data_IF_322177583885
#
_entry.id   IF_322177583885
#
_cell.length_a   1.000
_cell.length_b   1.000
_cell.length_c   1.000
_cell.angle_alpha   90.00
_cell.angle_beta   90.00
_cell.angle_gamma   90.00
#
_symmetry.space_group_name_H-M   'P 1'
#
loop_
_entity.id
_entity.type
_entity.pdbx_description
1 polymer ?
#
# COMPACT_ATOMS: atom_id res chain seq x y z
N UNK A 1 -19.99 -10.72 0.69
CA UNK A 1 -18.64 -10.66 1.56
C UNK A 1 -17.78 -11.09 1.56
N UNK A 2 -16.99 -12.44 1.38
CA UNK A 2 -16.40 -12.92 1.47
C UNK A 2 -15.13 -12.52 0.38
N UNK A 3 -15.62 -11.19 -0.76
CA UNK A 3 -14.53 -10.57 -1.31
C UNK A 3 -14.06 -9.65 -0.55
N UNK A 4 -14.69 -9.05 0.20
CA UNK A 4 -14.52 -7.91 1.03
C UNK A 4 -13.53 -8.63 2.25
N UNK A 5 -13.90 -9.65 2.86
CA UNK A 5 -12.75 -10.43 3.74
C UNK A 5 -11.46 -10.96 3.04
N UNK A 6 -11.90 -11.21 2.08
CA UNK A 6 -10.33 -11.67 1.26
C UNK A 6 -9.32 -10.52 0.49
N UNK A 7 -9.89 -9.23 0.65
CA UNK A 7 -9.25 -7.97 -0.08
C UNK A 7 -9.10 -7.61 1.44
N UNK A 8 -9.29 -7.53 2.46
CA UNK A 8 -8.65 -6.75 3.96
C UNK A 8 -7.51 -7.76 3.92
N UNK A 9 -7.70 -9.27 4.00
CA UNK A 9 -6.47 -10.07 4.24
C UNK A 9 -5.48 -9.55 3.71
N UNK A 10 -5.71 -9.28 1.78
CA UNK A 10 -4.54 -9.04 1.49
C UNK A 10 -3.96 -7.90 1.06
N UNK A 11 -4.53 -6.61 1.81
CA UNK A 11 -4.73 -5.52 2.20
C UNK A 11 -3.86 -5.33 3.30
N UNK A 12 -3.99 -6.42 4.65
CA UNK A 12 -3.01 -6.41 5.78
C UNK A 12 -1.51 -7.31 5.66
N UNK A 13 -1.61 -8.11 4.86
CA UNK A 13 -0.28 -8.75 3.88
C UNK A 13 0.35 -7.97 2.98
N UNK A 14 -0.38 -7.17 2.51
CA UNK A 14 0.59 -5.77 1.47
C UNK A 14 0.63 -4.85 2.69
N UNK A 15 0.61 -4.20 3.76
CA UNK A 15 0.98 -3.20 4.57
C UNK A 15 2.21 -4.15 5.39
N UNK A 16 2.23 -5.60 6.06
CA UNK A 16 2.96 -5.91 6.47
C UNK A 16 4.27 -6.21 5.87
N UNK A 17 4.04 -6.32 4.34
CA UNK A 17 4.93 -6.47 3.28
C UNK A 17 6.19 -4.74 3.72
N UNK A 18 5.23 -4.08 3.41
CA UNK A 18 5.51 -2.75 3.29
C UNK A 18 6.56 -2.66 4.46
N UNK A 19 5.96 -2.62 5.50
CA UNK A 19 6.66 -2.19 7.23
C UNK A 19 7.73 -2.78 6.87
N UNK A 20 7.66 -4.48 6.24
CA UNK A 20 9.23 -5.06 6.39
C UNK A 20 10.42 -4.51 5.51
N UNK A 21 9.51 -3.76 4.45
CA UNK A 21 10.52 -3.11 3.48
C UNK A 21 11.12 -1.69 4.25
N UNK A 22 10.74 -1.03 4.58
CA UNK A 22 10.41 -0.14 5.68
C UNK A 22 11.70 -0.17 6.51
N UNK A 23 11.48 -1.35 7.11
CA UNK A 23 12.40 -1.05 8.58
C UNK A 23 13.33 -1.64 7.90
N UNK A 24 13.61 -3.14 7.09
CA UNK A 24 14.86 -3.35 6.45
C UNK A 24 15.86 -1.92 5.88
N UNK A 25 14.94 -1.38 4.76
CA UNK A 25 15.77 -0.13 4.14
C UNK A 25 16.23 0.68 5.10
N UNK A 26 15.93 0.86 6.78
CA UNK A 26 16.26 1.98 7.82
C UNK A 26 17.31 1.39 8.50
N UNK A 27 17.37 0.09 8.43
CA UNK A 27 18.15 -0.45 9.09
C UNK A 27 19.49 -0.92 8.42
N UNK A 28 19.56 -0.61 6.83
CA UNK A 28 20.49 -0.94 5.38
C UNK A 28 20.93 -1.99 5.60
N UNK A 29 19.42 -3.21 5.60
CA UNK A 29 19.68 -4.60 5.15
C UNK A 29 18.64 -4.42 3.89
N UNK A 30 18.35 -3.83 3.41
CA UNK A 30 17.65 -3.68 1.78
C UNK A 30 18.29 -4.46 1.12
N UNK A 31 17.80 -5.86 0.78
CA UNK A 31 18.03 -6.20 -1.42
C UNK A 31 17.72 -5.84 -1.74
N UNK A 32 18.40 -5.12 -3.21
CA UNK A 32 17.64 -4.65 -4.32
C UNK A 32 16.55 -5.85 -4.94
N UNK A 33 17.15 -6.97 -4.63
CA UNK A 33 16.12 -8.20 -4.94
C UNK A 33 14.67 -8.26 -4.46
N UNK A 34 14.85 -7.71 -2.92
CA UNK A 34 13.65 -7.82 -2.40
C UNK A 34 12.60 -6.83 -2.16
N UNK A 35 13.87 -5.49 -2.83
CA UNK A 35 12.96 -4.31 -3.59
C UNK A 35 12.27 -4.28 -4.61
N UNK A 36 13.19 -4.99 -5.87
CA UNK A 36 12.37 -5.27 -6.95
C UNK A 36 10.97 -6.14 -7.27
N UNK A 37 11.30 -7.19 -6.22
CA UNK A 37 10.27 -8.27 -5.64
C UNK A 37 8.94 -7.47 -5.33
N UNK A 38 8.86 -6.81 -4.16
CA UNK A 38 8.42 -5.95 -3.72
C UNK A 38 7.32 -4.77 -4.49
N UNK A 39 8.13 -4.35 -5.50
CA UNK A 39 7.52 -3.86 -6.56
C UNK A 39 6.48 -4.05 -7.78
N UNK A 40 6.94 -5.30 -7.72
CA UNK A 40 6.31 -6.33 -8.96
C UNK A 40 4.91 -6.71 -7.75
N UNK A 41 5.05 -6.99 -6.67
CA UNK A 41 3.76 -7.26 -6.20
C UNK A 41 2.77 -5.90 -5.57
N UNK A 42 3.52 -4.95 -5.89
CA UNK A 42 2.73 -3.27 -5.75
C UNK A 42 2.00 -3.23 -6.59
N UNK A 43 2.63 -3.36 -7.89
CA UNK A 43 1.75 -3.00 -8.87
C UNK A 43 0.65 -3.74 -9.60
N UNK A 44 0.93 -5.24 -8.89
CA UNK A 44 -0.63 -6.19 -8.92
C UNK A 44 -1.33 -5.27 -8.19
N UNK A 45 -0.72 -5.19 -7.12
CA UNK A 45 -1.96 -5.43 -6.12
C UNK A 45 -2.79 -3.85 -6.55
N UNK A 46 -2.29 -2.69 -7.17
CA UNK A 46 -2.54 -1.65 -7.69
C UNK A 46 -3.58 -2.59 -8.39
N UNK A 47 -3.41 -2.73 -9.68
CA UNK A 47 -4.32 -3.39 -10.87
C UNK A 47 -5.45 -3.94 -9.78
N UNK A 48 -5.39 -4.80 -8.59
CA UNK A 48 -6.13 -5.47 -7.32
C UNK A 48 -6.54 -4.29 -6.97
N UNK A 49 -6.52 -3.41 -6.47
CA UNK A 49 -7.38 -2.50 -5.93
C UNK A 49 -8.04 -1.34 -7.01
N UNK A 50 -7.86 -1.73 -8.01
CA UNK A 50 -9.00 -0.66 -9.14
C UNK A 50 -10.01 -1.73 -9.60
N UNK A 51 -9.84 -3.36 -9.45
CA UNK A 51 -10.80 -3.95 -9.42
C UNK A 51 -11.45 -4.01 -8.31
N UNK A 52 -11.45 -4.34 -7.16
CA UNK A 52 -11.65 -3.58 -6.17
C UNK A 52 -12.81 -2.90 -5.94
N UNK A 53 -12.19 -1.75 -6.24
CA UNK A 53 -13.23 -0.31 -6.15
C UNK A 53 -14.50 -0.65 -7.39
N UNK A 54 -13.72 -1.32 -8.35
CA UNK A 54 -15.02 -1.43 -9.31
C UNK A 54 -16.06 -2.52 -8.96
N UNK A 55 -15.67 -4.10 -8.08
CA UNK A 55 -16.31 -4.81 -7.31
C UNK A 55 -17.20 -3.79 -6.51
N UNK A 56 -16.79 -3.03 -5.92
CA UNK A 56 -17.91 -2.44 -4.34
C UNK A 56 -18.10 -1.38 -4.76
N UNK A 57 -18.37 -0.90 -5.59
CA UNK A 57 -18.96 0.03 -6.74
C UNK A 57 -20.57 -0.55 -6.59
N UNK A 58 -20.29 -2.13 -7.86
CA UNK A 58 -21.05 -2.95 -8.26
C UNK A 58 -22.05 -3.56 -7.12
N UNK A 59 -21.50 -3.72 -6.18
CA UNK A 59 -21.96 -4.57 -4.92
C UNK A 59 -22.56 -3.71 -3.91
N UNK A 60 -22.70 -2.32 -4.27
CA UNK A 60 -23.72 -1.53 -3.23
C UNK A 60 -22.85 -1.29 -1.47
N UNK A 61 -21.74 -1.57 -1.71
CA UNK A 61 -20.52 -1.85 -0.09
C UNK A 61 -20.58 -0.29 0.13
N UNK A 62 -21.04 -0.17 0.94
CA UNK A 62 -20.86 1.33 2.30
C UNK A 62 -19.44 1.91 1.73
N UNK A 63 -19.66 3.46 1.59
CA UNK A 63 -18.53 4.23 1.13
C UNK A 63 -17.27 3.73 1.57
N UNK A 64 -17.59 3.54 2.95
CA UNK A 64 -16.12 3.50 3.88
C UNK A 64 -15.06 2.26 3.60
N UNK A 65 -15.86 1.10 2.67
CA UNK A 65 -15.21 0.08 2.40
C UNK A 65 -14.32 0.68 1.51
N UNK A 66 -14.76 1.67 0.32
CA UNK A 66 -14.08 2.13 -1.06
C UNK A 66 -13.00 2.88 -0.65
N UNK A 67 -12.50 3.49 0.90
CA UNK A 67 -11.85 4.49 1.06
C UNK A 67 -10.24 3.52 0.88
N UNK A 68 -10.40 2.45 1.12
CA UNK A 68 -9.06 2.11 1.20
C UNK A 68 -8.48 1.51 0.08
N UNK A 69 -9.77 1.18 -1.27
CA UNK A 69 -8.92 0.95 -2.40
C UNK A 69 -8.36 2.42 -3.09
N UNK A 70 -8.93 3.43 -2.61
CA UNK A 70 -8.80 4.40 -3.50
C UNK A 70 -7.77 5.06 -3.06
N UNK A 71 -7.34 4.91 -1.45
CA UNK A 71 -5.92 5.40 -0.55
C UNK A 71 -5.27 4.59 -1.75
N UNK A 72 -4.59 3.30 -1.97
CA UNK A 72 -3.77 2.33 -2.17
C UNK A 72 -3.02 3.14 -3.63
N UNK A 73 -4.74 3.69 -4.39
CA UNK A 73 -4.54 3.81 -6.01
C UNK A 73 -3.69 5.12 -5.96
N UNK A 74 -4.48 6.23 -4.91
CA UNK A 74 -3.74 7.40 -4.96
C UNK A 74 -2.39 7.33 -4.94
N UNK A 75 -2.19 7.05 -3.34
CA UNK A 75 -0.50 6.93 -2.63
C UNK A 75 0.11 6.17 -3.48
N UNK A 76 -0.42 5.11 -4.58
CA UNK A 76 0.72 5.05 -5.44
C UNK A 76 0.77 5.67 -7.07
N UNK A 77 -0.07 6.42 -6.94
CA UNK A 77 0.07 7.77 -7.94
C UNK A 77 1.25 8.92 -7.98
N UNK A 78 1.01 9.04 -6.77
CA UNK A 78 1.92 10.23 -6.11
C UNK A 78 3.31 9.09 -5.76
N UNK A 79 3.58 8.09 -4.80
CA UNK A 79 4.95 7.29 -5.14
C UNK A 79 5.86 7.29 -6.62
N UNK A 80 4.78 6.67 -7.60
CA UNK A 80 5.10 6.97 -9.04
C UNK A 80 6.01 8.50 -9.39
N UNK A 81 5.20 9.28 -9.08
CA UNK A 81 5.44 10.81 -9.34
C UNK A 81 6.28 11.17 -9.21
N UNK A 82 6.44 10.79 -6.94
CA UNK A 82 7.67 11.12 -6.95
C UNK A 82 9.00 10.73 -7.01
N UNK A 83 8.82 9.50 -7.11
CA UNK A 83 9.80 8.01 -7.72
C UNK A 83 10.71 8.99 -9.12
N UNK A 84 9.67 9.18 -10.02
CA UNK A 84 10.37 9.71 -11.56
C UNK A 84 11.04 11.15 -10.79
N UNK A 85 10.43 12.25 -10.46
CA UNK A 85 10.55 13.54 -10.07
C UNK A 85 12.17 13.40 -9.38
N UNK A 86 12.25 12.51 -8.55
CA UNK A 86 13.66 11.95 -7.44
C UNK A 86 14.54 11.71 -8.68
N UNK A 87 14.19 10.79 -9.65
CA UNK A 87 15.48 10.15 -10.57
C UNK A 87 16.08 11.42 -11.15
N UNK A 88 15.14 12.37 -11.45
CA UNK A 88 16.12 13.52 -12.13
C UNK A 88 16.79 14.39 -11.52
N UNK A 89 16.79 13.78 -10.11
CA UNK A 89 17.43 15.23 -9.14
C UNK A 89 18.42 14.52 -8.11
N UNK A 90 19.59 15.56 -7.74
CA UNK A 90 20.67 15.15 -7.65
C UNK A 90 20.77 14.80 -5.99
N UNK A 91 19.37 15.16 -5.43
CA UNK A 91 19.37 15.06 -4.11
C UNK A 91 18.80 14.03 -3.57
N UNK A 92 19.76 12.61 -3.98
CA UNK A 92 19.13 11.24 -3.31
C UNK A 92 19.26 10.78 -1.85
N UNK A 93 19.71 11.52 -1.10
CA UNK A 93 19.79 10.92 0.30
C UNK A 93 18.61 11.35 1.09
N UNK A 94 18.50 12.68 1.24
CA UNK A 94 17.13 13.62 1.74
C UNK A 94 15.43 12.93 1.69
N UNK A 95 15.66 13.13 0.04
CA UNK A 95 14.36 12.16 -0.17
C UNK A 95 13.81 10.43 0.03
N UNK A 96 15.06 9.44 0.01
CA UNK A 96 15.23 8.79 0.37
C UNK A 96 14.92 7.87 2.07
N UNK A 97 15.46 9.16 2.82
CA UNK A 97 14.77 9.35 4.15
C UNK A 97 13.42 9.80 4.34
N UNK A 98 12.63 10.82 3.55
CA UNK A 98 11.24 10.66 3.48
C UNK A 98 10.56 9.80 2.96
N UNK A 99 10.92 8.93 2.08
CA UNK A 99 10.37 7.85 1.27
C UNK A 99 9.87 6.81 2.34
N UNK A 100 11.36 6.51 3.08
CA UNK A 100 11.41 5.49 4.14
C UNK A 100 9.99 5.67 5.12
N UNK A 101 9.97 6.62 5.92
CA UNK A 101 9.06 7.33 6.71
C UNK A 101 7.60 7.48 6.16
N UNK A 102 7.34 7.76 4.92
CA UNK A 102 5.68 7.72 4.41
C UNK A 102 5.52 6.55 4.11
N UNK A 103 6.91 5.35 4.41
CA UNK A 103 5.99 4.00 3.54
C UNK A 103 6.12 3.34 4.91
N UNK A 104 6.34 4.16 5.83
CA UNK A 104 6.21 3.01 7.78
C UNK A 104 5.03 3.31 8.25
N UNK A 105 4.67 4.73 7.84
CA UNK A 105 3.14 5.65 7.95
C UNK A 105 1.65 4.92 7.18
N UNK A 106 2.01 5.11 5.83
CA UNK A 106 0.92 4.47 5.15
C UNK A 106 0.94 3.10 5.40
N UNK A 107 1.88 1.88 5.53
CA UNK A 107 1.61 0.34 6.33
C UNK A 107 0.83 0.36 7.35
N UNK A 108 1.28 0.80 8.58
CA UNK A 108 0.51 1.43 9.55
C UNK A 108 -0.58 1.37 9.65
N UNK A 109 -1.12 2.74 8.95
CA UNK A 109 -2.26 2.85 8.33
C UNK A 109 -3.20 1.81 8.03
N UNK A 110 -2.54 1.26 7.04
CA UNK A 110 -3.19 0.20 6.17
C UNK A 110 -3.37 -0.83 6.86
N UNK A 111 -2.84 -1.47 7.64
CA UNK A 111 -3.01 -2.59 8.79
C UNK A 111 -3.98 -2.04 9.30
N UNK A 112 -4.01 -0.91 10.50
CA UNK A 112 -5.04 -0.53 11.45
C UNK A 112 -6.36 -0.27 10.77
N UNK A 113 -6.67 -0.10 9.38
CA UNK A 113 -7.84 0.58 8.60
C UNK A 113 -8.22 -0.44 8.52
N UNK A 114 -7.46 -1.82 7.64
CA UNK A 114 -8.04 -3.03 7.52
C UNK A 114 -8.59 -4.10 8.67
N UNK A 115 -7.77 -4.32 9.90
CA UNK A 115 -8.45 -4.18 10.99
C UNK A 115 -9.61 -3.79 11.51
N UNK A 116 -9.51 -2.86 11.64
CA UNK A 116 -10.63 -1.61 12.20
C UNK A 116 -12.22 -2.61 10.84
N UNK A 117 -11.63 -1.87 9.20
CA UNK A 117 -13.21 -2.67 8.62
C UNK A 117 -13.14 -3.95 9.21
N UNK A 118 -12.43 -4.91 9.26
CA UNK A 118 -12.81 -6.18 9.58
C UNK A 118 -13.65 -6.39 10.65
N UNK A 119 -12.98 -5.31 11.97
CA UNK A 119 -13.89 -5.90 13.53
C UNK A 119 -15.19 -5.13 13.09
N UNK A 120 -15.17 -3.91 12.05
CA UNK A 120 -16.92 -3.31 11.99
C UNK A 120 -17.84 -4.18 11.46
N UNK A 121 -17.52 -4.72 10.29
CA UNK A 121 -17.83 -5.84 9.64
C UNK A 121 -18.39 -7.44 10.06
N UNK A 122 -17.94 -7.69 11.19
CA UNK A 122 -17.79 -8.97 11.77
C UNK A 122 -16.67 -9.82 11.40
N UNK A 123 -15.78 -9.57 10.13
CA UNK A 123 -15.31 -10.07 9.51
C UNK A 123 -14.04 -11.62 9.49
#
# INVERSE_FOLDING_TARGET
>A
MTFLKAYLITAVIMGILGLVDSLLFLFGFASSAFTNLLTLIVLFFFIFNIIALRNFVKTHLPHITRVLPIYHIVSYIIFMIVGIYTAHQLHRNTLFMYSAGVGLVSSVFEIVFSLYLMKRFKL
#
